data_IF_743396085801
#
_entry.id   IF_743396085801
#
_cell.length_a   1.000
_cell.length_b   1.000
_cell.length_c   1.000
_cell.angle_alpha   90.00
_cell.angle_beta   90.00
_cell.angle_gamma   90.00
#
_symmetry.space_group_name_H-M   'P 1'
#
loop_
_entity.id
_entity.type
_entity.pdbx_description
1 polymer ?
#
# COMPACT_ATOMS: atom_id res chain seq x y z
N UNK A 1 -17.20 8.50 -21.51
CA UNK A 1 -17.72 7.37 -20.11
C UNK A 1 -16.75 7.46 -19.08
N UNK A 2 -16.54 7.64 -17.89
CA UNK A 2 -15.92 7.46 -17.06
C UNK A 2 -15.43 6.16 -16.80
N UNK A 3 -14.02 5.68 -16.64
CA UNK A 3 -13.82 4.39 -16.22
C UNK A 3 -13.48 4.04 -14.69
N UNK A 4 -14.02 3.95 -13.68
CA UNK A 4 -13.55 3.29 -12.94
C UNK A 4 -12.65 2.75 -12.32
N UNK A 5 -11.96 2.38 -11.21
CA UNK A 5 -11.26 0.80 -10.69
C UNK A 5 -11.29 1.22 -9.28
N UNK A 6 -11.71 0.35 -8.46
CA UNK A 6 -11.21 0.19 -6.91
C UNK A 6 -10.46 -1.03 -6.70
N UNK A 7 -9.38 -0.54 -6.50
CA UNK A 7 -8.30 -1.34 -6.43
C UNK A 7 -8.01 -1.91 -5.00
N UNK A 8 -7.25 -2.60 -3.91
CA UNK A 8 -7.28 -3.44 -3.00
C UNK A 8 -6.17 -3.62 -2.20
N UNK A 9 -5.12 -3.65 -1.83
CA UNK A 9 -4.02 -3.98 -0.97
C UNK A 9 -4.20 -4.58 0.64
N UNK A 10 -4.27 -5.98 0.20
CA UNK A 10 -4.69 -6.56 1.49
C UNK A 10 -3.65 -6.91 3.12
N UNK A 11 -2.66 -6.09 2.58
CA UNK A 11 -1.26 -5.56 3.50
C UNK A 11 -1.29 -4.89 4.25
N UNK A 12 -1.56 -3.88 3.50
CA UNK A 12 -1.78 -2.57 4.45
C UNK A 12 -3.59 -1.78 4.49
N UNK A 13 -4.58 -2.64 3.69
CA UNK A 13 -5.54 -2.93 3.71
C UNK A 13 -5.97 -1.31 3.06
N UNK A 14 -5.14 -0.52 2.39
CA UNK A 14 -5.31 0.50 1.72
C UNK A 14 -6.20 -0.02 0.06
N UNK A 15 -7.10 1.22 -0.30
CA UNK A 15 -7.53 1.07 -1.62
C UNK A 15 -6.89 2.20 -2.42
N UNK A 16 -6.34 1.68 -3.35
CA UNK A 16 -6.10 2.12 -4.49
C UNK A 16 -7.29 2.97 -5.49
N UNK A 17 -7.08 4.11 -6.57
CA UNK A 17 -8.37 4.05 -7.21
C UNK A 17 -8.11 5.09 -8.81
N UNK A 18 -8.58 4.29 -9.65
CA UNK A 18 -8.09 4.34 -11.02
C UNK A 18 -9.55 5.07 -11.21
N UNK A 19 -9.03 6.82 -11.80
CA UNK A 19 -10.48 7.32 -12.69
C UNK A 19 -9.84 7.80 -14.30
N UNK A 20 -10.62 7.21 -15.33
CA UNK A 20 -10.80 7.72 -16.62
C UNK A 20 -11.27 8.17 -17.50
N UNK A 21 -10.76 8.98 -18.30
CA UNK A 21 -11.60 9.29 -19.50
C UNK A 21 -11.50 8.54 -20.69
N UNK A 22 -12.62 7.19 -20.64
CA UNK A 22 -12.46 6.32 -22.00
C UNK A 22 -12.15 6.74 -23.51
N UNK A 23 -12.78 8.34 -23.89
CA UNK A 23 -12.93 8.68 -25.20
C UNK A 23 -11.54 9.64 -25.46
N UNK A 24 -10.74 10.31 -24.12
CA UNK A 24 -9.06 10.78 -24.12
C UNK A 24 -8.70 10.00 -23.98
N UNK A 25 -8.54 8.74 -23.50
CA UNK A 25 -7.52 7.65 -22.96
C UNK A 25 -6.86 8.19 -22.03
N UNK A 26 -6.98 8.92 -21.07
CA UNK A 26 -6.04 9.48 -19.78
C UNK A 26 -6.82 9.26 -18.98
N UNK A 27 -6.20 8.88 -17.80
CA UNK A 27 -6.31 8.18 -16.45
C UNK A 27 -5.32 9.22 -15.16
N UNK A 28 -6.06 9.25 -14.09
CA UNK A 28 -5.07 9.05 -12.83
C UNK A 28 -5.36 8.34 -11.85
N UNK A 29 -4.16 7.83 -11.08
CA UNK A 29 -4.43 6.75 -10.30
C UNK A 29 -4.50 7.59 -8.52
N UNK A 30 -5.29 7.59 -7.34
CA UNK A 30 -5.15 8.13 -6.17
C UNK A 30 -4.40 6.49 -4.94
N UNK A 31 -3.81 7.16 -4.56
CA UNK A 31 -3.18 6.32 -3.43
C UNK A 31 -2.12 5.00 -3.74
N UNK A 32 -1.28 5.01 -4.92
CA UNK A 32 -0.66 3.89 -5.35
C UNK A 32 0.21 3.33 -4.43
N UNK A 33 0.02 2.10 -4.31
CA UNK A 33 0.89 1.24 -3.26
C UNK A 33 1.97 0.55 -3.88
N UNK A 34 3.25 0.86 -3.72
CA UNK A 34 4.79 0.36 -4.23
C UNK A 34 4.66 -0.96 -4.54
N UNK A 35 4.29 -1.90 -4.05
CA UNK A 35 4.32 -2.98 -4.41
C UNK A 35 2.96 -3.64 -5.30
N UNK A 36 1.87 -3.20 -5.21
CA UNK A 36 1.44 -3.13 -6.25
C UNK A 36 1.41 -2.52 -7.72
N UNK A 37 2.65 -1.91 -8.06
CA UNK A 37 2.63 -0.40 -8.72
C UNK A 37 2.71 -1.46 -10.34
N UNK A 38 3.14 -3.26 -10.57
CA UNK A 38 3.21 -4.10 -11.73
C UNK A 38 1.98 -4.19 -11.76
N UNK A 39 0.48 -4.35 -11.12
CA UNK A 39 -0.89 -4.93 -11.08
C UNK A 39 -1.49 -3.44 -11.85
N UNK A 40 -1.50 -2.47 -11.22
CA UNK A 40 -2.03 -0.93 -11.48
C UNK A 40 -1.27 -0.73 -12.99
N UNK A 41 0.04 -0.97 -13.40
CA UNK A 41 0.48 -0.35 -14.53
C UNK A 41 -0.19 -1.26 -15.59
N UNK A 42 -0.55 -2.88 -15.55
CA UNK A 42 -0.65 -4.13 -16.34
C UNK A 42 -2.39 -3.43 -16.86
N UNK A 43 -2.80 -3.20 -15.33
CA UNK A 43 -4.26 -2.74 -15.59
C UNK A 43 -4.56 -1.18 -16.55
N UNK A 44 -3.53 -0.43 -16.28
CA UNK A 44 -3.89 1.02 -17.06
C UNK A 44 -3.22 0.30 -18.39
N UNK A 45 -2.64 -0.46 -18.68
CA UNK A 45 -2.36 -1.21 -19.97
C UNK A 45 -3.07 -1.29 -21.12
N UNK A 46 -4.00 -2.56 -20.48
CA UNK A 46 -5.00 -3.62 -20.51
C UNK A 46 -6.25 -2.63 -20.87
N UNK A 47 -6.27 -1.37 -20.07
CA UNK A 47 -7.50 -0.46 -20.83
C UNK A 47 -6.96 0.65 -21.56
N UNK A 48 -5.92 0.61 -22.07
CA UNK A 48 -5.60 1.71 -22.89
C UNK A 48 -5.53 2.44 -23.13
N UNK A 49 -5.31 3.34 -21.59
CA UNK A 49 -5.21 4.75 -21.09
C UNK A 49 -3.52 5.16 -20.91
N UNK A 50 -3.48 5.79 -21.07
CA UNK A 50 -2.15 6.83 -20.52
C UNK A 50 -2.39 7.23 -19.31
N UNK A 51 -1.48 7.25 -17.76
CA UNK A 51 -1.46 7.34 -16.72
C UNK A 51 -1.19 8.92 -16.65
N UNK A 52 -1.40 9.81 -16.76
CA UNK A 52 -1.08 11.33 -16.23
C UNK A 52 -0.64 11.96 -15.01
N UNK A 53 -1.52 11.17 -14.15
CA UNK A 53 -0.90 11.50 -12.49
C UNK A 53 -1.00 10.65 -11.86
N UNK A 54 -0.28 10.41 -10.59
CA UNK A 54 -0.48 9.82 -9.58
C UNK A 54 -0.70 10.71 -8.55
N UNK A 55 -1.60 10.14 -7.86
CA UNK A 55 -2.26 11.94 -6.67
C UNK A 55 -2.32 11.16 -5.29
N UNK A 56 -1.54 11.63 -4.49
CA UNK A 56 -1.34 11.28 -2.78
C UNK A 56 -2.91 11.60 -2.06
N UNK A 57 -3.85 11.19 -1.24
CA UNK A 57 -4.97 12.24 -0.33
C UNK A 57 -4.04 12.47 0.71
N UNK A 58 -2.74 11.75 0.78
CA UNK A 58 -1.58 12.30 2.70
C UNK A 58 -0.47 12.01 2.48
N UNK A 59 0.53 11.97 3.14
CA UNK A 59 1.74 11.44 3.13
C UNK A 59 1.50 9.54 4.08
N UNK A 60 1.35 8.70 3.34
CA UNK A 60 0.84 7.55 4.38
C UNK A 60 1.76 6.92 5.32
N UNK A 61 1.28 6.20 6.06
CA UNK A 61 2.10 5.66 7.05
C UNK A 61 2.15 4.03 7.38
N UNK A 62 1.86 3.44 6.27
CA UNK A 62 1.22 2.21 6.42
C UNK A 62 1.96 1.42 5.26
N UNK A 63 2.42 1.99 4.04
CA UNK A 63 2.66 1.78 3.38
C UNK A 63 3.58 2.64 2.44
N UNK A 64 4.91 2.45 1.37
CA UNK A 64 5.28 3.01 0.60
C UNK A 64 4.34 3.88 -0.95
N UNK A 65 4.31 4.48 -1.11
CA UNK A 65 3.80 4.65 -1.91
C UNK A 65 4.59 4.33 -3.60
N UNK A 66 3.45 3.54 -4.36
CA UNK A 66 4.01 3.42 -6.25
C UNK A 66 4.22 4.72 -7.15
N UNK A 67 4.07 5.92 -6.42
CA UNK A 67 4.21 7.18 -7.31
C UNK A 67 5.90 6.77 -8.16
N UNK A 68 6.81 7.05 -7.52
CA UNK A 68 7.88 6.97 -8.17
C UNK A 68 8.19 5.69 -9.41
N UNK A 69 7.47 4.47 -9.14
CA UNK A 69 7.55 3.40 -9.99
C UNK A 69 6.86 3.44 -11.22
N UNK A 70 5.56 4.25 -11.00
CA UNK A 70 4.71 4.33 -12.37
C UNK A 70 5.01 5.40 -13.09
N UNK A 71 5.89 6.22 -12.13
CA UNK A 71 6.07 7.27 -13.03
C UNK A 71 7.77 7.06 -13.65
N UNK A 72 8.40 6.59 -13.34
CA UNK A 72 9.21 6.11 -14.31
C UNK A 72 8.74 4.34 -15.56
N UNK A 73 7.61 4.02 -14.92
CA UNK A 73 7.69 3.07 -16.04
C UNK A 73 6.12 3.35 -16.62
N UNK A 74 5.19 4.46 -16.82
CA UNK A 74 4.47 4.81 -17.37
C UNK A 74 4.60 6.63 -17.87
N UNK A 75 5.76 6.74 -17.22
CA UNK A 75 6.02 8.50 -17.52
C UNK A 75 4.35 9.53 -17.24
N UNK A 76 4.26 8.90 -15.72
CA UNK A 76 2.88 9.60 -15.19
C UNK A 76 4.11 11.02 -14.02
N UNK A 77 2.89 11.92 -14.14
CA UNK A 77 3.35 13.21 -12.58
C UNK A 77 3.12 12.46 -11.71
N UNK A 78 3.84 13.00 -10.65
CA UNK A 78 4.23 12.74 -9.64
C UNK A 78 3.53 13.96 -9.04
N UNK A 79 1.88 13.82 -8.04
CA UNK A 79 1.12 15.10 -7.49
C UNK A 79 0.39 14.49 -6.38
N UNK A 80 1.00 15.78 -5.23
CA UNK A 80 0.33 15.59 -3.55
C UNK A 80 0.06 16.70 -3.57
N UNK A 81 -0.33 17.13 -2.23
CA UNK A 81 -0.75 18.26 -1.69
C UNK A 81 0.52 19.08 -1.10
N UNK A 82 0.07 20.63 -1.23
CA UNK A 82 1.84 21.11 -1.03
C UNK A 82 2.10 21.42 0.60
N UNK A 83 0.81 21.46 1.03
CA UNK A 83 1.10 21.40 2.84
C UNK A 83 1.35 19.97 3.33
N UNK A 84 1.83 18.76 2.26
CA UNK A 84 2.28 17.64 2.81
C UNK A 84 3.68 17.26 3.66
N UNK A 85 4.21 18.93 3.62
CA UNK A 85 5.76 18.48 3.45
C UNK A 85 6.76 17.80 2.63
N UNK A 86 5.75 16.73 1.88
CA UNK A 86 6.96 16.25 0.71
C UNK A 86 7.81 16.59 -0.35
N UNK A 87 8.39 16.67 -0.76
CA UNK A 87 9.44 16.55 -2.00
C UNK A 87 9.97 15.62 -3.11
N UNK A 88 10.18 16.45 -4.13
CA UNK A 88 10.42 15.29 -5.50
C UNK A 88 9.20 15.18 -5.93
N UNK A 89 7.92 16.00 -5.57
CA UNK A 89 7.04 15.74 -6.65
C UNK A 89 6.90 16.55 -7.78
N UNK A 90 6.23 16.36 -8.92
CA UNK A 90 6.16 17.37 -10.24
C UNK A 90 5.24 18.22 -10.06
N UNK A 91 4.25 17.95 -9.34
CA UNK A 91 3.41 19.00 -8.88
C UNK A 91 2.67 19.13 -7.28
N UNK A 92 2.66 20.13 -7.06
CA UNK A 92 1.99 20.62 -5.66
C UNK A 92 0.78 20.88 -5.38
N UNK A 93 -0.36 20.53 -5.12
CA UNK A 93 -1.78 20.85 -5.12
C UNK A 93 -1.86 21.61 -3.92
N UNK A 94 -2.88 22.73 -3.87
CA UNK A 94 -3.60 23.61 -3.37
C UNK A 94 -5.03 23.09 -3.24
N UNK A 95 -5.65 23.93 -2.22
CA UNK A 95 -7.79 23.55 -2.00
C UNK A 95 -8.02 24.53 -3.64
N UNK A 96 -8.77 23.90 -3.91
CA UNK A 96 -9.23 24.62 -5.32
C UNK A 96 -8.50 24.56 -6.69
N UNK A 97 -7.64 23.69 -6.57
CA UNK A 97 -6.79 23.61 -7.99
C UNK A 97 -7.82 22.11 -8.17
N UNK A 98 -7.55 22.03 -9.63
CA UNK A 98 -8.13 20.48 -10.73
C UNK A 98 -6.90 20.15 -11.03
N UNK A 99 -6.98 18.82 -11.14
CA UNK A 99 -6.01 17.76 -11.55
C UNK A 99 -7.07 17.09 -12.69
N UNK A 100 -6.57 17.29 -14.27
CA UNK A 100 -7.14 17.01 -15.53
C UNK A 100 -6.97 15.75 -16.15
N UNK A 101 -7.92 14.66 -16.31
CA UNK A 101 -7.58 13.80 -16.81
C UNK A 101 -8.50 13.31 -18.53
N UNK A 102 -8.13 13.94 -19.52
CA UNK A 102 -9.09 14.29 -20.55
C UNK A 102 -10.11 14.68 -20.65
N UNK A 103 -11.07 14.95 -20.44
CA UNK A 103 -12.53 15.86 -20.08
C UNK A 103 -13.01 15.82 -19.10
N UNK A 104 -12.50 15.00 -17.84
CA UNK A 104 -12.97 14.93 -16.75
C UNK A 104 -11.79 15.36 -16.03
N UNK A 105 -12.04 15.99 -14.70
CA UNK A 105 -11.18 16.95 -13.54
C UNK A 105 -11.38 16.19 -12.10
N UNK A 106 -10.66 16.33 -11.17
CA UNK A 106 -10.87 16.16 -9.86
C UNK A 106 -10.84 17.30 -9.55
N UNK A 107 -11.08 18.29 -8.34
CA UNK A 107 -10.82 19.22 -7.86
C UNK A 107 -10.25 18.71 -6.63
N UNK A 108 -9.66 19.86 -5.91
CA UNK A 108 -9.07 19.49 -4.44
C UNK A 108 -9.17 20.22 -3.51
N UNK A 109 -10.03 19.40 -2.79
CA UNK A 109 -10.43 20.29 -1.08
C UNK A 109 -9.41 19.43 -0.13
N UNK A 110 -8.48 20.82 1.01
CA UNK A 110 -7.95 20.74 1.70
C UNK A 110 -8.80 20.16 2.87
N UNK A 111 -7.98 19.19 3.50
CA UNK A 111 -9.45 18.48 4.83
C UNK A 111 -8.20 18.11 5.42
N UNK A 112 -6.97 18.93 6.00
CA UNK A 112 -5.97 18.56 7.46
C UNK A 112 -7.20 17.94 8.28
N UNK A 113 -6.35 16.79 9.15
CA UNK A 113 -6.70 16.37 10.44
C UNK A 113 -6.40 15.52 10.69
N UNK A 114 -5.94 14.16 9.85
CA UNK A 114 -5.59 13.30 9.89
C UNK A 114 -4.10 13.65 9.85
N UNK A 115 -3.52 13.75 8.78
CA UNK A 115 -2.32 14.53 8.67
C UNK A 115 -2.23 16.13 7.98
N UNK A 116 -1.65 16.93 8.79
CA UNK A 116 -1.45 18.55 8.14
C UNK A 116 -1.93 18.63 6.14
N UNK A 117 -1.16 17.85 5.18
CA UNK A 117 -1.62 17.81 4.11
C UNK A 117 -2.76 16.69 3.72
N UNK A 118 -3.33 16.39 4.45
CA UNK A 118 -4.65 15.86 4.33
C UNK A 118 -5.24 16.40 2.71
N UNK A 119 -5.56 15.92 1.52
CA UNK A 119 -6.64 16.55 0.66
C UNK A 119 -7.33 15.67 0.29
N UNK A 120 -9.13 15.69 -0.09
CA UNK A 120 -10.24 15.10 -0.56
C UNK A 120 -10.06 15.06 -2.34
N UNK A 121 -10.06 14.58 -2.83
CA UNK A 121 -10.47 14.87 -4.52
C UNK A 121 -12.39 14.59 -4.80
N UNK A 122 -12.20 15.45 -5.19
CA UNK A 122 -13.92 15.43 -5.50
C UNK A 122 -13.92 15.40 -7.49
N UNK A 123 -14.53 14.52 -7.94
CA UNK A 123 -14.95 14.19 -8.91
C UNK A 123 -15.60 15.31 -9.79
N UNK A 124 -15.67 16.16 -10.65
CA UNK A 124 -16.29 17.44 -11.13
C UNK A 124 -17.58 17.40 -11.43
N UNK A 125 -18.52 16.24 -11.69
CA UNK A 125 -20.24 16.31 -11.12
C UNK A 125 -20.26 15.93 -9.90
N UNK A 126 -19.85 16.04 -8.73
CA UNK A 126 -19.47 15.68 -7.47
C UNK A 126 -20.14 14.56 -7.49
N UNK A 127 -20.28 13.80 -7.97
CA UNK A 127 -20.54 12.07 -8.19
C UNK A 127 -20.16 11.28 -7.06
N UNK A 128 -18.71 11.45 -7.31
CA UNK A 128 -17.44 11.17 -6.61
C UNK A 128 -16.81 11.56 -5.72
N UNK A 129 -16.65 11.19 -4.30
CA UNK A 129 -15.15 12.14 -3.68
C UNK A 129 -14.35 10.89 -2.73
N UNK A 130 -12.96 11.44 -2.45
CA UNK A 130 -11.87 10.48 -2.51
C UNK A 130 -11.11 11.31 -1.25
N UNK A 131 -11.57 10.42 -0.43
CA UNK A 131 -11.60 10.75 0.76
C UNK A 131 -10.39 11.04 1.94
N UNK A 132 -9.30 9.86 1.35
CA UNK A 132 -8.28 9.49 2.08
C UNK A 132 -8.49 9.00 3.40
N UNK A 133 -8.14 9.29 4.31
CA UNK A 133 -8.35 9.04 6.52
C UNK A 133 -8.95 9.82 7.03
N UNK A 134 -9.48 10.84 6.32
CA UNK A 134 -10.12 11.93 6.78
C UNK A 134 -11.02 11.69 7.15
N UNK A 135 -11.58 10.85 6.15
CA UNK A 135 -12.79 10.39 6.60
C UNK A 135 -13.46 8.76 6.16
N UNK A 136 -13.19 7.51 7.00
CA UNK A 136 -13.66 6.57 6.96
C UNK A 136 -15.15 6.17 7.10
N UNK A 137 -15.26 4.96 6.37
CA UNK A 137 -16.78 4.39 6.13
C UNK A 137 -17.71 4.43 7.54
N UNK A 138 -17.86 4.57 8.29
CA UNK A 138 -18.81 4.66 9.84
C UNK A 138 -17.11 5.23 10.65
N UNK A 139 -16.55 5.67 9.98
CA UNK A 139 -15.28 6.08 11.11
C UNK A 139 -14.70 7.48 10.49
N UNK A 140 -13.48 7.33 10.90
CA UNK A 140 -12.87 8.09 10.89
C UNK A 140 -10.98 7.78 10.88
N UNK A 141 -10.24 8.33 10.50
CA UNK A 141 -8.73 8.42 10.30
C UNK A 141 -8.15 8.84 11.87
N UNK A 142 -6.94 8.00 12.32
CA UNK A 142 -6.76 8.37 13.38
C UNK A 142 -5.57 10.35 13.29
N UNK A 143 -5.77 11.18 14.78
CA UNK A 143 -5.27 12.54 14.59
C UNK A 143 -4.39 12.39 15.44
N UNK A 144 -3.04 11.51 15.59
CA UNK A 144 -2.61 11.45 17.02
C UNK A 144 -1.21 11.31 17.04
N UNK A 145 -1.07 11.27 15.21
CA UNK A 145 0.08 11.39 14.60
C UNK A 145 0.79 12.13 13.34
N UNK A 146 2.04 12.68 12.85
CA UNK A 146 2.18 13.31 11.63
C UNK A 146 1.30 14.49 11.43
N UNK A 147 1.44 14.85 12.84
CA UNK A 147 1.28 16.83 12.95
C UNK A 147 -0.37 16.46 12.97
N UNK A 148 -1.21 15.39 12.92
CA UNK A 148 -2.82 15.29 13.14
C UNK A 148 -3.42 16.48 13.86
N UNK A 149 -4.45 16.51 13.89
CA UNK A 149 -5.51 17.50 14.71
C UNK A 149 -6.47 17.42 14.81
N UNK A 150 -7.51 16.52 15.48
CA UNK A 150 -8.14 16.38 15.77
C UNK A 150 -9.95 17.44 15.71
N UNK A 151 -8.97 19.01 16.02
CA UNK A 151 -10.37 19.89 15.43
C UNK A 151 -10.34 20.19 13.98
N UNK A 152 -8.97 20.22 13.35
CA UNK A 152 -8.94 20.55 12.15
C UNK A 152 -9.49 19.28 11.65
N UNK A 153 -9.50 17.96 11.77
CA UNK A 153 -10.09 17.31 11.22
C UNK A 153 -12.00 16.75 11.14
N UNK A 154 -12.54 17.16 12.34
CA UNK A 154 -13.58 17.57 12.70
C UNK A 154 -14.27 18.93 11.62
N UNK A 155 -13.93 19.81 11.23
CA UNK A 155 -13.73 21.28 10.62
C UNK A 155 -13.96 21.00 8.92
N UNK A 156 -12.63 20.08 8.89
CA UNK A 156 -12.55 19.57 7.50
C UNK A 156 -13.45 18.42 6.90
N UNK A 157 -13.43 17.72 7.75
CA UNK A 157 -15.02 16.64 7.12
C UNK A 157 -16.40 17.83 7.18
N UNK A 158 -16.59 18.17 8.10
CA UNK A 158 -17.83 19.13 8.07
C UNK A 158 -18.30 19.93 6.59
N UNK A 159 -16.91 20.76 6.78
CA UNK A 159 -17.09 22.10 5.93
C UNK A 159 -16.95 21.54 4.28
N UNK A 160 -15.98 20.51 4.03
CA UNK A 160 -15.60 20.22 3.14
C UNK A 160 -15.88 18.48 2.26
N UNK A 161 -16.53 18.07 3.07
CA UNK A 161 -17.41 16.55 3.00
C UNK A 161 -18.41 16.17 2.58
N UNK A 162 -18.87 16.90 3.60
CA UNK A 162 -20.59 16.69 4.54
C UNK A 162 -21.13 17.40 3.64
N UNK A 163 -20.52 18.56 2.78
CA UNK A 163 -21.03 19.59 2.36
C UNK A 163 -21.67 19.08 0.76
N UNK A 164 -21.15 17.89 0.47
CA UNK A 164 -21.30 17.76 -1.15
C UNK A 164 -22.99 17.15 -0.98
N UNK A 165 -23.39 16.69 -2.13
CA UNK A 165 -24.71 16.17 -2.39
C UNK A 165 -24.59 15.13 -1.51
N UNK A 166 -26.02 14.43 -0.60
CA UNK A 166 -26.47 13.05 -0.08
C UNK A 166 -26.02 12.02 -1.15
N UNK A 167 -25.96 12.08 -2.49
CA UNK A 167 -25.89 10.99 -3.31
C UNK A 167 -24.71 11.06 -3.63
N UNK A 168 -23.78 12.17 -3.46
CA UNK A 168 -22.13 11.66 -3.91
C UNK A 168 -21.64 10.44 -2.96
N UNK A 169 -20.97 9.67 -3.63
CA UNK A 169 -20.23 8.62 -3.37
C UNK A 169 -19.25 8.55 -2.65
N UNK A 170 -18.58 8.33 -1.33
CA UNK A 170 -17.65 8.52 -1.07
C UNK A 170 -16.63 7.01 -0.41
N UNK A 171 -15.38 7.59 -0.71
CA UNK A 171 -14.19 6.33 -1.12
C UNK A 171 -13.36 6.87 -0.26
N UNK A 172 -12.81 5.91 0.63
CA UNK A 172 -12.03 6.40 1.81
C UNK A 172 -10.66 5.60 1.07
N UNK A 173 -9.57 6.16 1.68
CA UNK A 173 -8.06 5.18 1.63
C UNK A 173 -8.09 3.88 2.34
N UNK A 174 -8.54 3.56 3.37
CA UNK A 174 -8.98 1.94 3.98
C UNK A 174 -9.88 1.57 4.60
N UNK A 175 -10.32 0.72 4.48
CA UNK A 175 -11.00 0.21 5.27
C UNK A 175 -10.98 -1.34 6.08
N UNK A 176 -10.79 -2.03 6.84
CA UNK A 176 -10.37 -3.00 7.73
C UNK A 176 -11.57 -3.95 7.87
N UNK A 177 -13.00 -3.86 7.39
CA UNK A 177 -14.14 -4.92 7.50
C UNK A 177 -14.31 -5.17 6.14
N UNK A 178 -14.00 -5.36 4.98
CA UNK A 178 -14.19 -5.68 3.87
C UNK A 178 -15.63 -4.23 3.07
N UNK A 179 -15.99 -3.16 4.10
CA UNK A 179 -16.93 -2.17 3.46
C UNK A 179 -15.67 -1.60 2.03
N UNK A 180 -16.60 -1.17 0.99
CA UNK A 180 -16.27 -0.49 -0.56
C UNK A 180 -15.99 0.89 -0.46
N UNK A 181 -17.47 1.03 -0.40
CA UNK A 181 -18.13 2.62 -0.79
C UNK A 181 -19.25 2.89 0.72
N UNK A 182 -19.54 4.09 0.33
CA UNK A 182 -20.75 4.86 1.76
C UNK A 182 -20.68 6.27 0.50
N UNK A 183 -22.06 6.57 1.38
CA UNK A 183 -22.42 7.97 0.72
C UNK A 183 -22.03 9.51 1.35
N UNK A 184 -22.35 10.37 1.18
CA UNK A 184 -22.53 11.46 1.95
C UNK A 184 -24.03 11.88 2.90
N UNK A 185 -24.98 11.01 2.29
CA UNK A 185 -26.27 11.09 2.81
C UNK A 185 -26.14 10.23 3.85
N UNK A 186 -25.59 9.09 4.09
CA UNK A 186 -25.35 7.81 5.22
C UNK A 186 -23.72 8.15 6.05
N UNK A 187 -23.17 9.36 5.81
CA UNK A 187 -22.04 9.38 6.46
C UNK A 187 -22.28 10.35 7.59
N UNK A 188 -23.63 11.36 6.70
CA UNK A 188 -24.14 12.29 7.84
C UNK A 188 -25.21 11.68 8.91
N UNK A 189 -25.52 10.61 8.49
CA UNK A 189 -27.38 9.71 9.45
C UNK A 189 -26.57 8.85 10.51
N UNK A 190 -25.42 8.22 10.14
CA UNK A 190 -24.81 6.70 10.91
C UNK A 190 -23.39 7.24 10.79
N UNK A 191 -22.64 7.78 10.87
CA UNK A 191 -21.25 7.63 11.49
C UNK A 191 -21.12 7.85 12.33
N UNK A 192 -20.75 7.19 13.33
CA UNK A 192 -20.97 6.78 15.03
C UNK A 192 -19.67 8.25 15.44
N UNK A 193 -18.93 8.55 14.45
CA UNK A 193 -18.07 9.80 15.34
C UNK A 193 -17.57 11.51 15.23
N UNK A 194 -18.61 11.66 13.33
CA UNK A 194 -18.43 12.66 13.09
C UNK A 194 -20.18 12.80 12.22
N UNK A 195 -21.20 12.19 12.74
CA UNK A 195 -22.70 12.25 11.99
C UNK A 195 -23.49 12.98 13.22
N UNK A 196 -24.73 13.14 12.42
CA UNK A 196 -25.49 13.54 13.31
C UNK A 196 -25.50 14.74 14.02
N UNK A 197 -25.83 14.86 15.67
CA UNK A 197 -25.51 16.33 16.24
C UNK A 197 -24.24 16.13 16.49
N UNK A 198 -23.55 14.92 16.68
CA UNK A 198 -21.78 14.98 17.58
C UNK A 198 -21.16 16.04 17.30
N UNK A 199 -20.78 17.08 18.47
CA UNK A 199 -20.05 18.20 18.36
C UNK A 199 -18.38 18.35 18.59
N UNK A 200 -18.03 19.18 18.17
CA UNK A 200 -16.45 19.17 17.94
C UNK A 200 -15.56 18.66 18.96
N UNK A 201 -16.67 18.97 20.54
CA UNK A 201 -15.80 18.74 21.49
C UNK A 201 -15.93 17.17 21.95
N UNK A 202 -17.18 16.37 21.63
CA UNK A 202 -17.08 14.86 21.74
C UNK A 202 -15.84 14.45 20.79
N UNK A 203 -15.87 14.83 19.71
CA UNK A 203 -15.36 14.38 18.73
C UNK A 203 -13.40 14.08 18.88
N UNK A 204 -13.42 15.37 19.40
CA UNK A 204 -11.79 15.34 19.97
C UNK A 204 -11.98 14.69 21.04
N UNK A 205 -12.48 14.60 22.54
CA UNK A 205 -12.40 13.89 23.31
C UNK A 205 -12.28 12.42 23.16
N UNK A 206 -13.00 11.82 21.90
CA UNK A 206 -13.23 10.41 21.27
C UNK A 206 -11.80 10.55 20.96
N UNK A 207 -11.42 10.94 20.11
CA UNK A 207 -9.72 10.95 19.36
C UNK A 207 -8.59 10.89 20.13
N UNK A 208 -8.82 12.03 21.28
CA UNK A 208 -7.46 12.15 22.06
C UNK A 208 -7.50 10.99 23.39
N UNK A 209 -8.80 9.62 23.06
CA UNK A 209 -8.67 8.93 24.11
C UNK A 209 -8.85 7.07 23.11
N UNK A 210 -8.13 7.60 22.05
CA UNK A 210 -8.00 5.88 21.08
C UNK A 210 -7.19 5.61 21.62
N UNK A 211 -5.72 5.70 21.82
CA UNK A 211 -5.19 4.36 22.48
C UNK A 211 -4.46 3.44 21.68
N UNK A 212 -4.50 3.77 19.87
CA UNK A 212 -3.93 2.69 19.17
C UNK A 212 -2.71 2.17 19.00
N UNK A 213 -2.51 1.41 18.94
CA UNK A 213 -0.59 0.97 18.28
C UNK A 213 -0.23 2.12 17.30
N UNK A 214 1.23 2.80 17.35
CA UNK A 214 1.43 2.90 16.01
C UNK A 214 1.37 2.03 14.58
N UNK A 215 1.06 2.84 13.36
CA UNK A 215 1.41 1.67 12.48
C UNK A 215 2.89 0.93 12.13
N UNK A 216 2.97 -0.08 12.07
CA UNK A 216 3.99 -0.77 11.81
C UNK A 216 5.15 -0.68 10.95
N UNK A 217 5.11 -0.07 9.85
CA UNK A 217 5.57 0.74 8.65
C UNK A 217 5.79 2.01 9.09
N UNK A 218 5.51 2.95 10.08
CA UNK A 218 5.17 4.07 9.84
C UNK A 218 6.90 4.48 9.82
N UNK A 219 8.33 3.97 10.06
CA UNK A 219 9.47 4.36 10.58
C UNK A 219 9.93 4.34 8.90
N UNK A 220 9.75 3.28 8.51
CA UNK A 220 9.77 3.54 6.62
C UNK A 220 8.57 3.97 6.19
N UNK A 221 7.81 4.23 5.72
CA UNK A 221 7.19 4.34 4.98
C UNK A 221 6.76 6.30 5.01
N UNK A 222 6.71 6.55 6.03
CA UNK A 222 6.76 8.12 6.37
C UNK A 222 7.78 8.86 5.72
N UNK A 223 9.21 8.11 5.77
CA UNK A 223 10.46 9.27 5.31
C UNK A 223 10.50 8.77 4.09
N UNK A 224 9.85 7.17 3.73
CA UNK A 224 10.32 7.12 2.11
C UNK A 224 9.12 8.20 1.20
N UNK A 225 7.57 8.16 1.88
CA UNK A 225 6.42 8.77 1.37
C UNK A 225 6.27 10.40 0.91
N UNK A 226 7.68 11.15 1.87
CA UNK A 226 7.93 12.21 1.92
C UNK A 226 8.85 12.58 1.11
N UNK A 227 9.42 11.96 0.18
CA UNK A 227 9.83 11.47 -1.14
C UNK A 227 9.40 10.64 -2.52
N UNK A 228 8.33 10.82 -2.20
CA UNK A 228 7.27 10.79 -3.07
C UNK A 228 7.44 8.89 -3.69
N UNK A 229 7.90 8.05 -2.73
CA UNK A 229 8.49 6.78 -3.14
C UNK A 229 9.59 6.63 -3.68
N UNK A 230 10.34 7.48 -3.76
CA UNK A 230 12.47 7.60 -4.93
C UNK A 230 12.74 6.56 -3.69
N UNK A 231 13.38 5.45 -4.19
CA UNK A 231 14.51 5.17 -3.40
C UNK A 231 15.52 5.96 -3.09
N UNK A 232 16.33 5.56 -1.80
CA UNK A 232 17.78 6.37 -1.48
C UNK A 232 18.77 6.94 -2.27
N UNK A 233 18.61 5.78 -3.07
CA UNK A 233 20.05 5.78 -4.45
C UNK A 233 19.04 5.42 -5.79
N UNK A 234 19.60 6.65 -7.06
CA UNK A 234 18.76 6.16 -8.17
C UNK A 234 19.53 5.10 -8.33
N UNK A 235 17.99 4.42 -8.57
CA UNK A 235 17.74 2.75 -8.65
C UNK A 235 17.49 2.60 -10.33
N UNK A 236 17.86 1.73 -10.43
CA UNK A 236 17.43 1.24 -12.01
C UNK A 236 16.00 0.14 -11.94
N UNK A 237 15.54 0.58 -12.66
CA UNK A 237 13.62 -0.31 -12.52
C UNK A 237 14.43 -1.96 -12.38
N UNK A 238 13.78 -2.30 -11.17
CA UNK A 238 14.40 -3.97 -11.06
C UNK A 238 13.44 -4.70 -12.36
N UNK A 239 14.19 -5.50 -13.35
CA UNK A 239 14.37 -6.78 -14.45
C UNK A 239 13.17 -7.71 -13.38
N UNK A 240 12.28 -7.98 -14.27
CA UNK A 240 11.45 -8.94 -13.14
C UNK A 240 12.03 -10.06 -13.68
N UNK A 241 12.13 -10.96 -12.96
CA UNK A 241 12.33 -12.53 -13.13
C UNK A 241 11.76 -13.46 -13.57
N UNK A 242 11.48 -14.14 -14.55
CA UNK A 242 10.63 -14.87 -15.42
C UNK A 242 10.02 -16.10 -14.41
N UNK A 243 10.98 -16.36 -13.53
CA UNK A 243 10.48 -17.83 -12.88
C UNK A 243 9.55 -18.36 -12.03
N UNK A 244 8.46 -16.87 -11.77
CA UNK A 244 7.80 -17.06 -10.44
C UNK A 244 6.99 -15.63 -10.67
N UNK A 245 5.77 -15.38 -10.33
CA UNK A 245 4.90 -14.75 -10.10
C UNK A 245 5.41 -13.67 -9.09
N UNK A 246 6.51 -12.61 -9.01
CA UNK A 246 6.89 -11.95 -7.92
C UNK A 246 6.91 -10.31 -7.86
N UNK A 247 6.70 -10.56 -6.75
CA UNK A 247 6.85 -8.62 -6.46
C UNK A 247 7.73 -8.20 -5.54
N UNK A 248 8.03 -7.11 -6.61
CA UNK A 248 9.67 -5.99 -5.62
C UNK A 248 8.76 -5.25 -4.96
N UNK A 249 9.76 -5.18 -3.76
CA UNK A 249 9.42 -4.13 -2.70
C UNK A 249 10.27 -3.53 -2.36
N UNK A 250 9.65 -2.27 -1.96
CA UNK A 250 10.58 -1.20 -1.46
C UNK A 250 11.92 -1.40 -1.05
N UNK A 251 11.82 -2.64 -0.01
CA UNK A 251 13.33 -2.80 0.46
C UNK A 251 14.05 -3.43 -0.73
N UNK A 252 13.90 -3.36 -1.50
CA UNK A 252 15.12 -3.60 -2.59
C UNK A 252 15.19 -5.61 -3.10
N UNK A 253 14.06 -6.15 -2.44
CA UNK A 253 13.86 -7.37 -2.97
C UNK A 253 12.50 -7.88 -3.28
N UNK A 254 12.85 -9.03 -4.34
CA UNK A 254 11.60 -9.90 -4.47
C UNK A 254 11.02 -10.78 -3.46
N UNK A 255 9.55 -11.08 -3.34
CA UNK A 255 8.72 -11.66 -2.55
C UNK A 255 7.94 -12.64 -3.51
N UNK A 256 7.57 -13.93 -3.13
CA UNK A 256 6.80 -14.71 -3.34
C UNK A 256 5.40 -15.00 -2.42
N UNK A 257 4.46 -15.18 -3.22
CA UNK A 257 3.47 -15.08 -2.50
C UNK A 257 3.60 -17.13 -1.89
N UNK A 258 2.90 -17.32 -0.73
CA UNK A 258 2.68 -18.49 -0.55
C UNK A 258 2.28 -19.57 -1.99
N UNK A 259 0.87 -19.14 -2.43
CA UNK A 259 0.15 -20.38 -3.62
C UNK A 259 1.40 -20.10 -4.82
N UNK A 260 1.90 -19.11 -4.99
CA UNK A 260 2.90 -19.49 -6.01
C UNK A 260 4.19 -19.84 -5.71
N UNK A 261 4.23 -20.12 -4.59
CA UNK A 261 5.73 -20.93 -4.02
C UNK A 261 5.29 -22.07 -4.12
N UNK A 262 3.72 -22.40 -3.83
CA UNK A 262 3.69 -23.87 -3.68
C UNK A 262 3.69 -24.64 -5.26
N UNK A 263 3.10 -23.73 -6.21
CA UNK A 263 2.76 -23.99 -7.51
C UNK A 263 4.15 -24.23 -8.25
N UNK A 264 5.03 -23.30 -7.56
CA UNK A 264 6.45 -23.22 -8.53
C UNK A 264 7.90 -24.05 -7.68
N UNK A 265 7.30 -24.79 -6.74
CA UNK A 265 8.12 -25.37 -5.95
C UNK A 265 9.46 -26.48 -6.21
N UNK A 266 8.91 -26.96 -7.37
CA UNK A 266 9.82 -28.09 -7.95
C UNK A 266 10.82 -27.88 -8.85
N UNK A 267 10.93 -26.54 -9.09
CA UNK A 267 12.07 -25.56 -9.85
C UNK A 267 12.92 -24.65 -8.77
N UNK A 268 12.26 -24.45 -7.40
CA UNK A 268 13.07 -23.61 -6.38
C UNK A 268 14.00 -24.13 -5.56
N UNK A 269 14.52 -23.85 -4.59
CA UNK A 269 15.51 -24.17 -3.91
C UNK A 269 14.82 -23.18 -2.58
N UNK A 270 14.49 -24.03 -1.77
CA UNK A 270 13.67 -23.40 -0.67
C UNK A 270 14.47 -23.25 0.87
N UNK A 271 14.92 -22.42 1.03
CA UNK A 271 15.44 -21.82 2.36
C UNK A 271 15.13 -21.76 3.71
N UNK A 272 15.08 -22.32 4.28
CA UNK A 272 14.76 -22.04 5.78
C UNK A 272 15.96 -21.69 6.68
N UNK A 273 15.74 -20.19 7.07
CA UNK A 273 16.49 -19.36 7.78
C UNK A 273 16.49 -19.19 9.46
N UNK A 274 15.07 -20.25 9.65
CA UNK A 274 14.81 -20.17 11.02
C UNK A 274 15.61 -21.26 11.70
N UNK A 275 16.13 -21.19 13.17
CA UNK A 275 16.64 -21.98 13.91
C UNK A 275 15.98 -23.45 14.56
N UNK A 276 16.91 -24.29 14.32
CA UNK A 276 16.65 -25.84 14.48
C UNK A 276 15.48 -25.72 15.32
N UNK A 277 15.38 -25.26 16.33
CA UNK A 277 13.89 -25.34 17.24
C UNK A 277 12.68 -24.97 16.49
N UNK A 278 13.01 -24.06 15.97
CA UNK A 278 11.84 -23.66 15.07
C UNK A 278 11.46 -24.36 13.76
N UNK A 279 12.25 -24.70 13.21
CA UNK A 279 12.15 -25.80 12.29
C UNK A 279 11.65 -27.07 12.25
N UNK A 280 11.71 -27.34 13.41
CA UNK A 280 11.46 -28.42 14.10
C UNK A 280 10.04 -28.11 15.13
N UNK A 281 9.63 -27.16 15.29
CA UNK A 281 8.46 -26.70 15.75
C UNK A 281 7.30 -26.99 15.60
N UNK A 282 6.50 -26.17 16.39
CA UNK A 282 4.93 -26.47 16.08
C UNK A 282 4.28 -25.81 14.38
N UNK A 283 4.87 -24.74 13.91
CA UNK A 283 4.68 -24.49 12.75
C UNK A 283 4.94 -25.04 11.50
N UNK A 284 5.70 -26.51 11.59
CA UNK A 284 6.61 -27.40 10.69
C UNK A 284 7.06 -26.65 9.70
N UNK A 285 7.43 -27.10 8.57
CA UNK A 285 8.03 -26.70 7.76
C UNK A 285 7.95 -26.81 6.17
N UNK A 286 8.31 -26.15 5.32
CA UNK A 286 7.83 -26.27 4.28
C UNK A 286 8.29 -27.56 3.18
N UNK A 287 7.70 -28.86 2.94
CA UNK A 287 8.19 -29.90 1.88
C UNK A 287 9.59 -29.52 1.13
N UNK A 288 10.70 -30.08 1.49
CA UNK A 288 11.87 -30.08 0.84
C UNK A 288 13.08 -28.97 0.82
N UNK A 289 12.09 -27.89 2.48
CA UNK A 289 13.04 -27.28 2.78
C UNK A 289 14.28 -27.18 3.23
N UNK A 290 15.72 -26.65 2.79
CA UNK A 290 17.17 -26.90 3.44
C UNK A 290 16.82 -25.90 4.90
N UNK A 291 16.71 -26.46 5.65
CA UNK A 291 17.54 -25.45 6.92
C UNK A 291 19.36 -25.37 7.13
N UNK A 292 19.48 -24.01 6.96
CA UNK A 292 20.65 -23.03 6.87
C UNK A 292 20.08 -21.77 7.94
N UNK A 293 20.33 -21.98 9.15
CA UNK A 293 19.93 -20.62 10.14
C UNK A 293 20.92 -19.43 9.86
N UNK A 294 20.35 -18.25 9.80
CA UNK A 294 20.46 -16.43 9.19
C UNK A 294 21.90 -16.24 9.64
N UNK A 295 21.98 -17.06 10.58
CA UNK A 295 23.55 -16.82 11.50
C UNK A 295 24.46 -17.33 10.77
N UNK A 296 24.29 -18.35 9.98
CA UNK A 296 25.87 -19.04 9.24
C UNK A 296 25.59 -19.30 7.64
N UNK A 297 24.01 -18.79 7.18
CA UNK A 297 24.23 -18.49 6.06
C UNK A 297 25.54 -18.40 5.19
N UNK A 298 25.92 -16.64 5.33
CA UNK A 298 26.62 -16.73 4.86
C UNK A 298 27.91 -17.25 4.10
N UNK A 299 28.27 -18.31 5.27
CA UNK A 299 29.48 -19.36 5.42
C UNK A 299 28.91 -20.53 4.27
N UNK A 300 27.39 -20.51 4.13
CA UNK A 300 27.32 -22.28 4.03
C UNK A 300 25.85 -21.63 2.47
N UNK A 301 26.63 -21.25 1.95
CA UNK A 301 26.30 -20.11 0.57
C UNK A 301 26.31 -21.61 -0.75
N UNK A 302 27.13 -22.02 -0.21
CA UNK A 302 28.26 -23.00 -1.29
C UNK A 302 26.97 -23.94 -1.40
N UNK A 303 26.22 -24.56 -0.31
CA UNK A 303 25.53 -25.32 -0.19
C UNK A 303 24.54 -25.71 -1.37
N UNK A 304 23.85 -24.26 -1.77
CA UNK A 304 23.27 -23.95 -2.80
C UNK A 304 23.71 -23.94 -4.32
N UNK A 305 22.46 -24.70 -5.41
CA UNK A 305 22.70 -24.58 -6.48
C UNK A 305 22.80 -22.73 -7.22
N UNK A 306 23.49 -22.21 -7.87
CA UNK A 306 23.52 -20.93 -8.46
C UNK A 306 22.58 -20.64 -9.65
N UNK A 307 22.43 -22.09 -10.21
CA UNK A 307 21.80 -22.00 -11.63
C UNK A 307 19.79 -22.12 -11.12
N UNK A 308 19.74 -22.02 -10.01
CA UNK A 308 18.55 -22.61 -9.36
C UNK A 308 17.56 -21.09 -8.96
N UNK A 309 16.66 -20.73 -8.92
CA UNK A 309 15.90 -19.69 -8.03
C UNK A 309 15.88 -20.56 -6.57
N UNK A 310 16.22 -19.21 -5.39
CA UNK A 310 16.14 -19.94 -4.35
C UNK A 310 14.95 -18.82 -3.43
N UNK A 311 14.38 -19.36 -2.49
CA UNK A 311 13.57 -18.72 -1.85
C UNK A 311 13.82 -18.97 -0.39
N UNK A 312 14.23 -17.38 0.21
CA UNK A 312 14.49 -17.78 1.48
C UNK A 312 13.13 -17.62 2.39
N UNK A 313 13.24 -18.60 3.50
CA UNK A 313 11.93 -18.77 4.31
C UNK A 313 12.16 -18.67 5.60
N UNK A 314 11.50 -18.38 6.86
CA UNK A 314 11.42 -17.31 7.69
C UNK A 314 10.29 -17.39 8.53
N UNK A 315 10.12 -17.09 9.87
CA UNK A 315 8.93 -17.41 10.56
C UNK A 315 7.72 -16.68 10.28
N UNK A 316 8.30 -15.66 9.81
CA UNK A 316 7.23 -13.97 9.56
C UNK A 316 7.78 -13.07 7.85
N UNK A 317 8.40 -13.39 7.38
CA UNK A 317 9.34 -12.92 6.33
C UNK A 317 10.83 -11.70 6.70
N UNK A 318 10.82 -11.38 7.94
CA UNK A 318 11.63 -10.34 8.31
C UNK A 318 13.00 -11.12 8.12
N UNK A 319 13.18 -12.28 8.75
CA UNK A 319 14.90 -12.75 8.55
C UNK A 319 15.34 -13.16 7.02
N UNK A 320 14.12 -13.99 6.50
CA UNK A 320 14.21 -14.27 5.46
C UNK A 320 14.39 -12.94 4.15
N UNK A 321 13.98 -12.33 4.65
CA UNK A 321 14.49 -10.59 3.58
C UNK A 321 15.57 -10.39 4.06
N UNK A 322 16.30 -10.14 5.02
CA UNK A 322 17.93 -10.41 5.41
C UNK A 322 18.31 -10.94 4.21
N UNK A 323 18.30 -12.60 4.54
CA UNK A 323 18.64 -13.56 3.36
C UNK A 323 18.22 -13.37 1.96
N UNK A 324 17.47 -13.09 2.10
CA UNK A 324 17.59 -12.83 0.12
C UNK A 324 18.65 -11.51 -0.17
N UNK A 325 18.53 -10.12 0.90
CA UNK A 325 19.95 -9.46 0.48
C UNK A 325 21.30 -10.20 0.30
N UNK A 326 21.70 -10.84 1.80
CA UNK A 326 22.70 -12.01 1.80
C UNK A 326 23.25 -12.64 0.43
N UNK A 327 22.07 -13.33 0.25
CA UNK A 327 22.09 -14.10 -0.93
C UNK A 327 22.66 -13.35 -2.38
N UNK A 328 21.84 -12.31 -2.47
CA UNK A 328 22.01 -11.59 -3.93
C UNK A 328 23.71 -10.99 -3.79
N UNK A 329 24.11 -10.74 -2.73
CA UNK A 329 25.18 -9.91 -2.59
C UNK A 329 26.34 -11.39 -2.58
N UNK A 330 26.08 -12.66 -2.47
CA UNK A 330 26.54 -13.67 -2.61
C UNK A 330 26.72 -13.98 -4.12
N UNK A 331 25.97 -13.10 -5.07
CA UNK A 331 26.08 -13.39 -6.40
C UNK A 331 25.22 -14.60 -6.63
N UNK A 332 23.87 -14.43 -5.88
CA UNK A 332 22.66 -15.22 -6.53
C UNK A 332 21.45 -14.17 -7.13
N UNK A 333 21.25 -14.30 -8.13
CA UNK A 333 20.54 -13.30 -9.18
C UNK A 333 18.97 -13.49 -9.32
N UNK A 334 18.50 -15.22 -9.01
CA UNK A 334 17.36 -15.37 -8.51
C UNK A 334 16.46 -15.69 -7.33
N UNK A 335 16.42 -14.54 -6.39
CA UNK A 335 16.38 -14.87 -4.61
C UNK A 335 15.29 -13.76 -4.56
N UNK A 336 13.89 -14.64 -3.99
CA UNK A 336 13.13 -14.18 -3.51
C UNK A 336 12.83 -14.73 -2.02
N UNK A 337 12.01 -13.90 -1.09
CA UNK A 337 11.19 -13.77 0.20
C UNK A 337 10.53 -14.21 0.10
N UNK A 338 10.01 -15.45 1.36
CA UNK A 338 8.74 -15.66 1.05
C UNK A 338 7.81 -14.83 2.04
N UNK A 339 6.63 -14.21 1.25
CA UNK A 339 5.66 -13.17 1.98
C UNK A 339 5.33 -13.50 3.44
N UNK A 340 5.35 -12.88 4.41
CA UNK A 340 4.91 -13.50 5.39
C UNK A 340 5.11 -14.79 6.41
N UNK A 341 6.39 -15.62 6.15
CA UNK A 341 6.80 -16.53 6.30
C UNK A 341 6.12 -17.73 6.88
N UNK A 342 6.32 -18.37 7.52
CA UNK A 342 5.71 -19.66 8.01
C UNK A 342 4.49 -19.66 8.47
N UNK A 343 4.35 -18.44 8.96
CA UNK A 343 2.51 -17.48 9.62
C UNK A 343 1.86 -17.70 8.80
N UNK A 344 2.00 -16.84 7.67
CA UNK A 344 1.45 -16.77 6.73
C UNK A 344 0.73 -18.20 5.93
N UNK A 345 1.99 -18.60 5.61
CA UNK A 345 2.14 -20.11 4.96
C UNK A 345 1.09 -21.15 5.52
N UNK A 346 1.32 -20.91 7.03
CA UNK A 346 0.23 -22.20 7.76
C UNK A 346 -1.36 -21.36 7.94
N UNK A 347 -1.59 -19.82 7.83
CA UNK A 347 -3.12 -18.84 7.97
C UNK A 347 -3.31 -19.48 6.32
N UNK A 348 -2.94 -19.50 5.41
CA UNK A 348 -3.51 -19.59 4.26
C UNK A 348 -3.37 -21.46 4.01
N UNK A 349 -3.10 -22.18 4.80
CA UNK A 349 -3.58 -23.60 4.86
C UNK A 349 -2.53 -24.50 3.82
N UNK A 350 -1.75 -23.92 3.76
CA UNK A 350 -0.78 -25.02 2.55
C UNK A 350 -0.20 -25.99 3.73
N UNK A 351 0.30 -27.58 3.19
CA UNK A 351 0.85 -28.23 3.48
C UNK A 351 2.18 -28.07 4.09
N UNK A 352 2.73 -28.65 5.07
CA UNK A 352 3.98 -28.64 6.12
C UNK A 352 4.25 -29.80 6.69
N UNK A 353 5.86 -30.24 6.70
CA UNK A 353 6.13 -31.35 7.25
C UNK A 353 6.40 -30.91 8.71
N UNK A 354 6.23 -32.47 9.50
CA UNK A 354 5.81 -32.14 10.95
C UNK A 354 5.12 -30.77 11.50
N UNK A 355 5.41 -30.42 12.88
CA UNK A 355 4.54 -29.49 13.05
C UNK A 355 3.45 -30.21 13.83
N UNK A 356 2.37 -28.99 14.58
CA UNK A 356 1.42 -29.44 15.64
C UNK A 356 0.19 -28.99 14.52
N UNK A 357 -0.87 -30.31 14.46
CA UNK A 357 -2.05 -29.55 13.86
C UNK A 357 -2.77 -28.93 14.82
#
# INVERSE_FOLDING_TARGET
MLIFRQLFDPQSSTYSYLLGDARACEAVLIDPVFEQARRDAALISELGVKLVATLETHVHADHVTGAWLLQRQLGSAITLSAASGAEGADRYLAHGDRVKFGRRYLEVRATPGHTQGCVTYVLDDESMAFTGDCLLIRGSGRADFQQGDPRAMYRSVRSQILTLPPACLLYPAHDYRGLTVTSVGEERRYNPRLGGEIGESDFVGYMNNLGLPHPKLIDIAVPANLRCGHPEKDAALPVEPGWAPLTFTFAGIWEIQPDALEENAANIQIVDVREPDEYHGPLGRIHGAKLIPLGVLAARTGELARDRPVVAVCRSGARSAQASILLQHAGFNDVANLAGGMLRWRAEGHAVEGGQA
#
